data_IF_321349719667
#
_entry.id   IF_321349719667
#
_cell.length_a   1.000
_cell.length_b   1.000
_cell.length_c   1.000
_cell.angle_alpha   90.00
_cell.angle_beta   90.00
_cell.angle_gamma   90.00
#
_symmetry.space_group_name_H-M   'P 1'
#
loop_
_entity.id
_entity.type
_entity.pdbx_description
1 polymer ?
#
# COMPACT_ATOMS: atom_id res chain seq x y z
N UNK A 1 -9.70 -1.58 -8.51
CA UNK A 1 -8.57 -2.43 -8.49
C UNK A 1 -8.68 -3.50 -9.37
N UNK A 2 -7.95 -3.96 -10.35
CA UNK A 2 -8.10 -4.98 -11.15
C UNK A 2 -7.83 -6.56 -9.88
N UNK A 3 -7.30 -6.35 -9.13
CA UNK A 3 -7.13 -6.90 -8.14
C UNK A 3 -7.58 -6.96 -7.37
N UNK A 4 -8.44 -7.32 -6.64
CA UNK A 4 -9.55 -7.10 -5.42
C UNK A 4 -10.49 -8.74 -4.89
N UNK A 5 -10.38 -8.68 -3.58
CA UNK A 5 -11.42 -9.47 -2.76
C UNK A 5 -10.50 -10.66 -2.51
N UNK A 6 -10.69 -12.20 -3.10
CA UNK A 6 -10.10 -13.32 -3.38
C UNK A 6 -8.85 -13.14 -4.06
N UNK A 7 -9.04 -12.01 -5.22
CA UNK A 7 -7.34 -12.05 -6.22
C UNK A 7 -7.04 -10.61 -5.61
N UNK A 8 -6.48 -10.41 -4.53
CA UNK A 8 -5.72 -9.32 -3.75
C UNK A 8 -4.93 -9.68 -3.93
N UNK A 9 -4.04 -8.75 -4.32
CA UNK A 9 -2.52 -8.76 -4.14
C UNK A 9 -1.25 -8.32 -3.18
N UNK A 10 -0.73 -8.94 -2.27
CA UNK A 10 -0.18 -8.91 -1.28
C UNK A 10 0.98 -7.19 -1.40
N UNK A 11 1.57 -6.78 -0.32
CA UNK A 11 2.26 -5.72 -0.35
C UNK A 11 3.62 -5.95 -0.20
N UNK A 12 4.09 -7.84 -0.07
CA UNK A 12 5.58 -8.00 -0.48
C UNK A 12 6.11 -7.87 0.77
N UNK A 13 5.62 -7.31 1.65
CA UNK A 13 7.07 -7.20 2.84
C UNK A 13 6.64 -8.91 3.97
N UNK A 14 5.36 -9.36 3.61
CA UNK A 14 5.23 -10.37 4.79
C UNK A 14 5.87 -11.87 4.53
N UNK A 15 6.13 -12.70 5.41
CA UNK A 15 6.99 -13.90 5.87
C UNK A 15 8.73 -13.32 5.67
N UNK A 16 9.44 -12.50 6.01
CA UNK A 16 10.14 -11.13 6.50
C UNK A 16 11.55 -11.44 5.11
N UNK A 17 10.13 -11.03 3.99
CA UNK A 17 10.79 -10.37 2.64
C UNK A 17 10.73 -9.05 3.19
N UNK A 18 10.49 -8.07 3.96
CA UNK A 18 11.14 -7.03 4.13
C UNK A 18 12.33 -6.97 4.81
N UNK A 19 13.25 -7.99 5.03
CA UNK A 19 14.20 -8.08 5.86
C UNK A 19 15.70 -8.06 5.27
N UNK A 20 15.30 -8.53 4.11
CA UNK A 20 16.37 -9.26 2.76
C UNK A 20 16.12 -8.55 1.73
N UNK A 21 17.34 -8.93 0.86
CA UNK A 21 17.41 -8.90 -0.62
C UNK A 21 16.16 -9.03 -1.30
N UNK A 22 15.42 -8.27 -2.43
CA UNK A 22 14.32 -9.18 -2.93
C UNK A 22 14.77 -10.15 -3.86
N UNK A 23 13.54 -10.95 -3.80
CA UNK A 23 13.96 -12.31 -4.65
C UNK A 23 14.25 -11.89 -6.62
N UNK A 24 14.19 -12.68 -6.93
CA UNK A 24 14.61 -13.08 -8.22
C UNK A 24 13.08 -12.24 -8.86
N UNK A 25 12.75 -11.69 -9.86
CA UNK A 25 11.40 -11.49 -10.61
C UNK A 25 11.65 -9.51 -11.47
N UNK A 26 10.45 -9.56 -12.40
CA UNK A 26 10.96 -7.86 -12.86
C UNK A 26 10.07 -7.03 -12.41
N UNK A 27 9.43 -6.63 -11.26
CA UNK A 27 8.93 -5.73 -10.84
C UNK A 27 8.84 -6.11 -8.92
N UNK A 28 9.08 -4.82 -8.26
CA UNK A 28 8.77 -4.85 -6.84
C UNK A 28 7.27 -5.04 -6.27
N UNK A 29 7.14 -6.51 -5.27
CA UNK A 29 5.92 -6.44 -5.50
C UNK A 29 5.01 -5.15 -5.26
N UNK A 30 5.14 -4.26 -3.81
CA UNK A 30 4.74 -3.41 -3.31
C UNK A 30 4.17 -2.24 -4.70
N UNK A 31 5.16 -2.24 -5.66
CA UNK A 31 5.28 -1.35 -6.79
C UNK A 31 3.99 -1.78 -7.25
N UNK A 32 4.27 -3.16 -7.75
CA UNK A 32 2.97 -3.38 -8.52
C UNK A 32 1.51 -3.13 -7.47
N UNK A 33 1.51 -3.67 -6.51
CA UNK A 33 0.57 -3.26 -6.10
C UNK A 33 0.14 -2.03 -5.64
N UNK A 34 0.88 -1.12 -5.73
CA UNK A 34 0.73 0.20 -5.69
C UNK A 34 0.10 0.97 -7.08
N UNK A 35 0.69 0.24 -8.08
CA UNK A 35 -0.31 1.02 -9.51
C UNK A 35 -1.83 0.25 -9.65
N UNK A 36 -2.22 -1.14 -9.00
CA UNK A 36 -3.42 -1.43 -8.60
C UNK A 36 -4.20 -1.08 -8.43
N UNK A 37 -3.68 -0.10 -7.04
CA UNK A 37 -4.75 0.86 -6.08
C UNK A 37 -4.39 2.46 -6.79
N UNK A 38 -3.65 2.95 -7.49
CA UNK A 38 -3.42 4.21 -8.50
C UNK A 38 -4.73 4.10 -9.58
N UNK A 39 -4.57 2.93 -10.16
CA UNK A 39 -6.07 2.80 -11.46
C UNK A 39 -6.96 3.47 -10.82
N UNK A 40 -7.69 3.28 -9.40
CA UNK A 40 -8.69 3.73 -9.34
C UNK A 40 -8.75 5.15 -8.40
N UNK A 41 -7.84 6.19 -8.54
CA UNK A 41 -7.43 7.47 -8.19
C UNK A 41 -8.26 7.81 -7.08
N UNK A 42 -7.44 7.16 -6.07
CA UNK A 42 -7.79 7.44 -4.77
C UNK A 42 -7.17 8.07 -3.91
N UNK A 43 -8.06 9.20 -2.99
CA UNK A 43 -7.80 10.36 -2.26
C UNK A 43 -7.10 9.38 -1.57
N UNK A 44 -7.17 8.31 -0.61
CA UNK A 44 -6.85 7.43 0.33
C UNK A 44 -6.48 6.60 0.35
N UNK A 45 -5.25 5.08 1.08
CA UNK A 45 -4.75 4.19 0.34
C UNK A 45 -5.06 4.03 2.08
N UNK A 46 -6.13 3.10 2.64
CA UNK A 46 -6.05 2.09 3.70
C UNK A 46 -5.75 1.16 4.01
N UNK A 47 -5.12 1.18 4.92
CA UNK A 47 -4.09 -0.22 5.15
C UNK A 47 -4.34 -0.59 6.79
N UNK A 48 -4.48 -2.27 7.36
CA UNK A 48 -4.58 -2.60 8.62
C UNK A 48 -3.51 -2.93 8.70
N UNK A 49 -2.16 -3.33 8.89
CA UNK A 49 -0.74 -4.09 8.97
C UNK A 49 0.06 -3.02 8.43
N UNK A 50 1.01 -2.37 9.63
CA UNK A 50 2.07 -1.12 9.62
C UNK A 50 2.82 -1.73 8.48
N UNK A 51 3.28 -2.86 8.31
CA UNK A 51 4.22 -3.16 6.98
C UNK A 51 3.88 -2.90 5.84
N UNK A 52 2.11 -3.39 5.56
CA UNK A 52 1.64 -2.88 4.45
C UNK A 52 1.43 -1.55 4.26
N UNK A 53 1.79 -0.32 5.57
CA UNK A 53 1.51 0.97 5.41
C UNK A 53 2.96 1.36 5.08
N UNK A 54 3.83 0.83 5.54
CA UNK A 54 5.22 1.32 4.54
C UNK A 54 5.45 0.94 3.31
N UNK A 55 5.18 -0.03 3.23
CA UNK A 55 5.54 -0.69 1.75
C UNK A 55 4.63 0.04 0.52
N UNK A 56 3.35 0.35 1.02
CA UNK A 56 2.12 1.07 0.05
C UNK A 56 2.67 2.69 -0.22
N UNK A 57 3.11 2.98 1.41
CA UNK A 57 4.03 4.53 1.38
C UNK A 57 5.05 4.73 0.33
N UNK A 58 5.78 4.03 0.65
CA UNK A 58 6.90 3.48 -0.17
C UNK A 58 7.04 3.72 -1.52
N UNK A 59 5.76 2.80 -2.07
CA UNK A 59 5.28 2.77 -3.26
C UNK A 59 4.47 4.06 -4.23
N UNK A 60 4.15 4.38 -3.33
CA UNK A 60 2.96 6.12 -3.66
C UNK A 60 4.05 7.22 -3.97
N UNK A 61 5.68 6.68 -2.85
CA UNK A 61 6.54 7.65 -3.15
C UNK A 61 7.15 7.30 -4.58
N UNK A 62 7.45 5.81 -4.70
CA UNK A 62 8.10 5.58 -5.94
C UNK A 62 7.14 6.10 -7.21
N UNK A 63 6.01 6.27 -7.07
CA UNK A 63 5.42 6.97 -8.46
C UNK A 63 5.19 8.70 -8.39
N UNK A 64 5.70 9.11 -7.34
CA UNK A 64 5.79 10.77 -6.93
C UNK A 64 4.45 11.11 -6.33
N UNK A 65 3.78 10.39 -5.77
CA UNK A 65 2.19 10.73 -5.23
C UNK A 65 2.07 11.16 -4.09
N UNK A 66 3.17 11.31 -3.36
CA UNK A 66 2.78 10.98 -1.92
C UNK A 66 2.45 12.77 -1.22
N UNK A 67 2.62 13.78 -2.46
CA UNK A 67 2.03 15.07 -1.84
C UNK A 67 0.19 14.95 -2.65
N UNK A 68 -0.12 14.04 -3.16
CA UNK A 68 -1.63 13.74 -3.51
C UNK A 68 -2.82 12.27 -2.78
N UNK A 69 -1.91 11.66 -2.23
CA UNK A 69 -2.20 10.68 -1.75
C UNK A 69 -1.74 10.34 -0.53
N UNK A 70 -3.03 9.96 0.43
CA UNK A 70 -2.17 9.48 2.23
C UNK A 70 -2.72 8.12 1.87
N UNK A 71 -2.07 7.70 2.84
CA UNK A 71 -1.73 6.12 3.20
C UNK A 71 -1.74 6.04 4.41
N UNK A 72 -2.74 5.71 5.33
CA UNK A 72 -3.36 5.80 6.36
C UNK A 72 -3.28 4.41 6.97
N UNK A 73 -3.02 3.69 8.30
CA UNK A 73 -3.71 2.70 8.92
C UNK A 73 -5.73 2.76 9.20
N UNK A 74 -6.13 1.65 9.23
CA UNK A 74 -7.46 2.12 9.37
C UNK A 74 -7.77 2.59 11.21
N UNK A 75 -7.04 2.56 11.80
CA UNK A 75 -7.15 2.67 13.46
C UNK A 75 -7.10 4.47 13.07
N UNK A 76 -6.44 5.24 12.28
CA UNK A 76 -6.02 6.46 12.04
C UNK A 76 -7.50 6.80 11.49
N UNK A 77 -7.95 6.10 10.51
CA UNK A 77 -9.07 7.00 9.77
C UNK A 77 -10.38 6.80 11.14
N UNK A 78 -10.52 5.94 11.81
CA UNK A 78 -11.27 5.84 12.75
C UNK A 78 -11.52 7.14 13.66
N UNK A 79 -10.20 7.29 14.21
CA UNK A 79 -9.45 7.96 15.38
C UNK A 79 -10.18 9.35 14.62
N UNK A 80 -9.59 9.78 13.67
CA UNK A 80 -9.99 11.14 12.86
C UNK A 80 -11.81 10.92 12.57
N UNK A 81 -12.11 10.09 12.44
CA UNK A 81 -14.44 10.03 12.35
C UNK A 81 -14.24 10.06 13.98
N UNK A 82 -13.96 9.72 14.90
CA UNK A 82 -14.67 9.63 16.33
C UNK A 82 -14.61 11.58 17.11
N UNK A 83 -13.95 12.40 16.04
CA UNK A 83 -13.53 14.17 16.64
C UNK A 83 -14.56 14.69 15.36
N UNK A 84 -15.47 13.63 14.97
CA UNK A 84 -16.67 14.72 14.17
C UNK A 84 -17.97 14.69 14.99
#
# INVERSE_FOLDING_TARGET
MKRSKAKGLCCGAGGAQMFKEAESGDKEVNIERTEDALEVKPDVIATGCPFCNTMMTDGVKYFEKENEIEVKDIAELIANAADL
#
